data_IF_341446250647
#
_entry.id   IF_341446250647
#
_cell.length_a   1.000
_cell.length_b   1.000
_cell.length_c   1.000
_cell.angle_alpha   90.00
_cell.angle_beta   90.00
_cell.angle_gamma   90.00
#
_symmetry.space_group_name_H-M   'P 1'
#
loop_
_entity.id
_entity.type
_entity.pdbx_description
1 polymer ?
#
# COMPACT_ATOMS: atom_id res chain seq x y z
N UNK A 1 -31.25 -30.21 46.57
CA UNK A 1 -30.89 -30.66 45.52
C UNK A 1 -30.76 -29.83 44.70
N UNK A 2 -30.04 -28.78 44.70
CA UNK A 2 -30.28 -27.74 44.09
C UNK A 2 -29.31 -26.33 43.80
N UNK A 3 -28.53 -26.55 43.27
CA UNK A 3 -27.94 -25.31 43.17
C UNK A 3 -25.93 -25.53 42.26
N UNK A 4 -25.20 -27.16 42.84
CA UNK A 4 -24.27 -27.76 41.51
C UNK A 4 -24.88 -27.80 40.08
N UNK A 5 -26.23 -27.90 40.51
CA UNK A 5 -26.31 -28.68 38.57
C UNK A 5 -27.15 -27.33 38.00
N UNK A 6 -27.09 -26.38 38.30
CA UNK A 6 -27.53 -25.20 37.89
C UNK A 6 -26.56 -24.13 37.15
N UNK A 7 -25.38 -24.04 38.19
CA UNK A 7 -24.15 -23.55 37.56
C UNK A 7 -23.41 -24.55 36.98
N UNK A 8 -23.82 -25.88 36.58
CA UNK A 8 -23.24 -26.54 35.37
C UNK A 8 -23.74 -26.46 34.43
N UNK A 9 -24.86 -25.99 34.39
CA UNK A 9 -25.45 -25.88 32.32
C UNK A 9 -24.82 -24.37 32.27
N UNK A 10 -25.19 -23.41 33.90
CA UNK A 10 -25.44 -21.74 33.09
C UNK A 10 -23.44 -21.57 32.69
N UNK A 11 -22.37 -21.98 33.06
CA UNK A 11 -21.16 -21.85 32.76
C UNK A 11 -20.76 -22.10 31.21
N UNK A 12 -21.41 -23.62 30.83
CA UNK A 12 -20.99 -23.54 29.31
C UNK A 12 -21.44 -22.71 28.23
N UNK A 13 -23.08 -22.42 28.82
CA UNK A 13 -24.08 -22.00 27.72
C UNK A 13 -23.18 -20.31 27.67
N UNK A 14 -22.50 -19.57 28.65
CA UNK A 14 -22.37 -18.13 28.80
C UNK A 14 -20.92 -18.32 28.20
N UNK A 15 -20.33 -19.48 27.99
CA UNK A 15 -18.73 -19.66 27.20
C UNK A 15 -19.22 -19.92 25.90
N UNK A 16 -20.27 -20.73 25.35
CA UNK A 16 -20.79 -20.69 24.01
C UNK A 16 -21.37 -19.43 23.85
N UNK A 17 -22.16 -18.17 24.20
CA UNK A 17 -22.36 -17.59 23.75
C UNK A 17 -21.47 -16.39 23.16
N UNK A 18 -20.55 -16.24 24.54
CA UNK A 18 -19.41 -15.55 24.68
C UNK A 18 -18.36 -15.79 23.28
N UNK A 19 -18.05 -17.41 22.78
CA UNK A 19 -17.80 -17.65 21.68
C UNK A 19 -18.27 -17.19 20.05
N UNK A 20 -19.62 -17.30 19.98
CA UNK A 20 -20.18 -17.29 19.15
C UNK A 20 -20.35 -15.44 19.02
N UNK A 21 -20.58 -14.64 20.28
CA UNK A 21 -20.27 -13.34 19.35
C UNK A 21 -19.02 -13.22 19.01
N UNK A 22 -17.68 -13.27 19.93
CA UNK A 22 -16.55 -13.28 19.16
C UNK A 22 -16.23 -13.76 17.50
N UNK A 23 -16.56 -14.46 17.12
CA UNK A 23 -17.00 -15.17 15.90
C UNK A 23 -17.74 -14.85 14.68
N UNK A 24 -19.36 -13.69 15.59
CA UNK A 24 -19.62 -12.88 14.95
C UNK A 24 -18.85 -11.66 14.62
N UNK A 25 -18.58 -11.14 15.39
CA UNK A 25 -18.00 -9.61 15.47
C UNK A 25 -16.87 -9.71 14.89
N UNK A 26 -15.67 -10.53 14.81
CA UNK A 26 -14.54 -10.54 14.06
C UNK A 26 -14.75 -11.24 12.63
N UNK A 27 -16.01 -12.09 12.19
CA UNK A 27 -16.82 -12.23 10.93
C UNK A 27 -16.94 -11.16 10.16
N UNK A 28 -17.80 -10.31 11.02
CA UNK A 28 -18.16 -8.93 10.76
C UNK A 28 -17.24 -7.78 10.31
N UNK A 29 -16.08 -7.97 10.88
CA UNK A 29 -14.85 -6.55 10.61
C UNK A 29 -13.82 -7.05 8.93
N UNK A 30 -14.18 -8.82 9.46
CA UNK A 30 -13.12 -8.82 7.98
C UNK A 30 -14.22 -8.90 7.01
N UNK A 31 -15.36 -9.29 7.20
CA UNK A 31 -16.63 -8.86 5.95
C UNK A 31 -16.67 -7.35 5.34
N UNK A 32 -16.57 -6.56 6.67
CA UNK A 32 -16.23 -5.08 6.02
C UNK A 32 -15.00 -4.67 5.74
N UNK A 33 -14.03 -5.40 5.84
CA UNK A 33 -12.51 -4.94 5.41
C UNK A 33 -12.79 -5.89 3.45
N UNK A 34 -12.92 -6.64 3.39
CA UNK A 34 -13.04 -7.66 2.20
C UNK A 34 -14.18 -7.15 1.74
N UNK A 35 -15.36 -6.14 2.12
CA UNK A 35 -16.67 -5.62 1.60
C UNK A 35 -15.82 -5.02 0.21
N UNK A 36 -16.62 -4.72 -1.11
CA UNK A 36 -16.29 -4.60 -2.17
C UNK A 36 -15.56 -2.86 -2.68
N UNK A 37 -16.11 -1.84 -1.66
CA UNK A 37 -15.32 -0.17 -1.83
C UNK A 37 -14.73 -0.45 -0.89
N UNK A 38 -14.14 -0.98 0.05
CA UNK A 38 -12.71 -1.22 1.07
C UNK A 38 -12.36 -1.67 0.01
N UNK A 39 -12.28 -2.64 -0.41
CA UNK A 39 -11.12 -3.19 -1.28
C UNK A 39 -10.64 -2.61 -2.41
N UNK A 40 -11.89 -2.03 -3.10
CA UNK A 40 -11.54 -1.35 -4.14
C UNK A 40 -10.85 0.26 -3.97
N UNK A 41 -11.22 0.89 -2.46
CA UNK A 41 -10.34 1.77 -2.08
C UNK A 41 -8.71 1.45 -2.07
N UNK A 42 -8.64 0.79 -1.89
CA UNK A 42 -7.26 -0.12 -1.04
C UNK A 42 -6.51 -0.21 -2.31
N UNK A 43 -7.07 -0.80 -3.55
CA UNK A 43 -6.78 -0.97 -4.57
C UNK A 43 -6.46 -0.21 -5.76
N UNK A 44 -7.59 0.85 -5.88
CA UNK A 44 -6.92 2.18 -6.26
C UNK A 44 -5.71 3.36 -5.47
N UNK A 45 -5.64 3.10 -4.52
CA UNK A 45 -5.01 4.07 -4.12
C UNK A 45 -3.53 3.36 -3.37
N UNK A 46 -3.40 2.07 -3.94
CA UNK A 46 -1.78 1.50 -4.06
C UNK A 46 -1.63 1.69 -5.17
N UNK A 47 -2.88 2.02 -6.25
CA UNK A 47 -2.23 1.95 -7.90
C UNK A 47 -1.82 3.38 -7.98
N UNK A 48 -2.88 4.28 -7.40
CA UNK A 48 -2.33 6.04 -7.43
C UNK A 48 -0.90 6.17 -6.68
N UNK A 49 -0.65 5.28 -5.75
CA UNK A 49 0.54 5.73 -4.79
C UNK A 49 1.73 5.36 -5.83
N UNK A 50 1.38 3.98 -6.46
CA UNK A 50 2.60 3.13 -7.00
C UNK A 50 3.04 4.17 -8.88
N UNK A 51 1.83 5.02 -8.88
CA UNK A 51 1.92 5.84 -10.02
C UNK A 51 2.42 7.09 -10.07
N UNK A 52 2.57 7.62 -8.43
CA UNK A 52 2.48 8.79 -8.32
C UNK A 52 3.80 9.30 -7.48
N UNK A 53 4.00 8.16 -6.83
CA UNK A 53 5.18 8.11 -6.15
C UNK A 53 6.46 7.34 -6.40
N UNK A 54 6.10 5.78 -6.22
CA UNK A 54 7.05 4.59 -5.96
C UNK A 54 7.95 4.54 -7.99
N UNK A 55 6.77 4.44 -8.87
CA UNK A 55 7.41 4.26 -10.09
C UNK A 55 8.48 5.48 -10.50
N UNK A 56 7.79 6.94 -10.45
CA UNK A 56 8.58 8.07 -10.76
C UNK A 56 10.03 8.33 -10.00
N UNK A 57 9.84 7.77 -8.38
CA UNK A 57 10.80 8.27 -7.75
C UNK A 57 11.85 7.15 -8.69
N UNK A 58 11.46 5.89 -8.71
CA UNK A 58 12.08 4.84 -9.01
C UNK A 58 13.06 5.70 -10.63
N UNK A 59 12.23 6.09 -11.18
CA UNK A 59 12.84 6.60 -12.56
C UNK A 59 14.03 7.95 -12.43
N UNK A 60 12.80 8.51 -11.41
CA UNK A 60 14.20 9.91 -11.07
C UNK A 60 15.60 9.55 -10.62
N UNK A 61 15.83 8.13 -9.89
CA UNK A 61 16.78 7.99 -9.09
C UNK A 61 17.99 7.11 -10.15
N UNK A 62 17.10 6.82 -11.33
CA UNK A 62 17.82 5.85 -12.92
C UNK A 62 18.23 6.61 -13.75
N UNK A 63 17.43 7.80 -13.78
CA UNK A 63 18.14 8.91 -14.74
C UNK A 63 19.40 9.42 -13.85
N UNK A 64 19.47 9.65 -12.72
CA UNK A 64 20.77 10.28 -12.30
C UNK A 64 21.88 9.36 -12.39
N UNK A 65 21.22 7.80 -11.90
CA UNK A 65 22.59 6.73 -12.35
C UNK A 65 23.38 6.81 -13.91
N UNK A 66 22.54 6.60 -14.65
CA UNK A 66 22.52 6.21 -16.13
C UNK A 66 22.68 6.94 -17.08
N UNK A 67 21.89 8.30 -17.03
CA UNK A 67 21.48 9.05 -18.09
C UNK A 67 22.67 9.36 -19.57
N UNK A 68 23.70 9.48 -18.56
CA UNK A 68 24.93 9.87 -19.59
C UNK A 68 25.91 8.31 -19.98
N UNK A 69 25.27 7.41 -19.91
CA UNK A 69 25.48 6.29 -20.00
C UNK A 69 24.25 5.14 -21.04
N UNK A 70 23.19 5.97 -20.91
CA UNK A 70 22.02 5.10 -21.53
C UNK A 70 22.43 4.89 -23.03
N UNK A 71 22.10 3.98 -23.89
CA UNK A 71 22.15 3.45 -25.28
C UNK A 71 20.64 3.88 -25.56
N UNK A 72 20.52 4.05 -26.92
CA UNK A 72 19.30 4.44 -28.05
C UNK A 72 18.04 4.03 -27.40
N UNK A 73 17.61 2.81 -27.25
CA UNK A 73 16.41 2.16 -27.05
C UNK A 73 16.13 2.26 -25.51
N UNK A 74 17.01 2.01 -24.76
CA UNK A 74 16.69 2.43 -23.14
C UNK A 74 16.60 4.33 -23.10
N UNK A 75 17.37 5.20 -23.81
CA UNK A 75 16.58 6.02 -23.71
C UNK A 75 15.15 6.52 -24.54
N UNK A 76 14.99 5.74 -25.25
CA UNK A 76 13.99 6.07 -25.49
C UNK A 76 12.51 5.55 -24.80
N UNK A 77 13.16 4.29 -23.91
CA UNK A 77 11.97 3.91 -23.16
C UNK A 77 11.77 4.28 -22.16
N UNK A 78 13.11 5.45 -21.50
CA UNK A 78 13.46 6.22 -20.27
C UNK A 78 12.10 7.23 -20.24
N UNK A 79 12.40 7.80 -21.32
CA UNK A 79 11.63 9.17 -22.23
C UNK A 79 9.78 8.67 -22.03
N UNK A 80 9.59 7.69 -22.68
CA UNK A 80 8.25 7.11 -22.26
C UNK A 80 7.95 7.34 -21.23
N UNK A 81 8.56 6.02 -20.37
CA UNK A 81 8.62 6.50 -18.81
C UNK A 81 8.64 7.61 -18.18
N UNK A 82 9.14 8.64 -18.58
CA UNK A 82 9.16 10.03 -18.37
C UNK A 82 7.61 10.93 -18.58
N UNK A 83 7.25 10.81 -19.89
CA UNK A 83 6.30 11.07 -20.30
C UNK A 83 4.86 10.45 -19.65
N UNK A 84 5.07 8.70 -19.86
CA UNK A 84 3.81 8.32 -18.95
C UNK A 84 3.82 8.20 -17.31
N UNK A 85 4.96 8.31 -16.48
CA UNK A 85 4.97 9.14 -14.97
C UNK A 85 4.80 10.53 -14.89
N UNK A 86 4.79 11.38 -15.95
CA UNK A 86 4.74 12.84 -15.60
C UNK A 86 4.01 13.28 -14.81
N UNK A 87 2.67 12.96 -14.03
CA UNK A 87 2.41 14.26 -13.06
C UNK A 87 2.84 13.83 -12.03
N UNK A 88 3.33 12.60 -11.77
CA UNK A 88 4.17 12.03 -10.51
C UNK A 88 5.65 12.45 -10.18
N UNK A 89 6.31 12.69 -11.34
CA UNK A 89 7.67 13.51 -11.65
C UNK A 89 7.34 14.88 -11.26
N UNK A 90 6.68 15.23 -11.87
CA UNK A 90 5.95 16.92 -11.23
C UNK A 90 6.07 16.95 -10.33
N UNK A 91 5.15 16.30 -9.45
CA UNK A 91 4.93 16.37 -7.97
C UNK A 91 6.02 16.00 -7.33
N UNK A 92 7.29 15.50 -7.46
CA UNK A 92 8.43 15.22 -7.15
C UNK A 92 9.30 16.41 -7.15
N UNK A 93 9.45 16.91 -7.90
CA UNK A 93 10.47 18.02 -8.67
C UNK A 93 10.49 18.70 -7.74
N UNK A 94 9.98 19.56 -6.83
CA UNK A 94 10.50 20.44 -5.52
C UNK A 94 11.52 19.54 -4.63
N UNK A 95 11.07 18.21 -4.33
CA UNK A 95 12.27 17.82 -3.23
C UNK A 95 13.13 17.13 -3.51
N UNK A 96 13.80 17.07 -5.14
CA UNK A 96 14.77 15.99 -5.72
C UNK A 96 15.49 17.09 -6.35
N UNK A 97 16.71 17.45 -5.96
CA UNK A 97 17.69 18.80 -6.53
C UNK A 97 18.94 17.47 -7.25
N UNK A 98 19.15 17.20 -8.07
CA UNK A 98 19.94 16.63 -8.66
C UNK A 98 21.28 17.31 -9.35
N UNK A 99 21.80 18.25 -8.43
CA UNK A 99 22.84 19.09 -9.19
C UNK A 99 24.26 18.33 -8.52
N UNK A 100 25.07 18.66 -10.05
CA UNK A 100 26.34 17.71 -9.72
C UNK A 100 26.86 18.02 -8.19
N UNK A 101 27.91 17.54 -7.36
CA UNK A 101 28.56 18.36 -6.16
C UNK A 101 29.97 19.22 -7.21
N UNK A 102 30.42 20.15 -6.78
CA UNK A 102 31.05 21.15 -6.63
C UNK A 102 32.18 20.14 -6.78
N UNK A 103 33.15 20.41 -8.36
CA UNK A 103 34.43 19.92 -8.43
C UNK A 103 35.17 20.79 -7.26
N UNK A 104 35.90 19.45 -6.65
CA UNK A 104 37.05 20.11 -5.93
C UNK A 104 38.05 20.19 -6.61
N UNK A 105 39.41 21.45 -6.45
CA UNK A 105 39.77 21.73 -7.05
C UNK A 105 41.33 21.56 -6.24
#
# INVERSE_FOLDING_TARGET
>A
MTAHTFLGLTIPILLQLLDRYIHITLSRNMSLLLSAPILAAIVYTAIAGAYLLVIPLLVLFYFKARWYKTGSLERVFLCFLAFFFFPGLLLLSPFFNFRPEARQI
#
